data_IF_546532643038
#
_entry.id   IF_546532643038
#
_cell.length_a   1.000
_cell.length_b   1.000
_cell.length_c   1.000
_cell.angle_alpha   90.00
_cell.angle_beta   90.00
_cell.angle_gamma   90.00
#
_symmetry.space_group_name_H-M   'P 1'
#
loop_
_entity.id
_entity.type
_entity.pdbx_description
1 polymer ?
#
# COMPACT_ATOMS: atom_id res chain seq x y z
N UNK A 1 -19.96 -29.72 11.17
CA UNK A 1 -18.58 -29.31 10.83
C UNK A 1 -18.10 -28.68 9.25
N UNK A 2 -18.42 -27.15 8.90
CA UNK A 2 -18.57 -26.80 7.78
C UNK A 2 -16.95 -26.09 7.60
N UNK A 3 -16.25 -27.13 6.75
CA UNK A 3 -15.14 -26.34 6.59
C UNK A 3 -14.89 -25.45 4.90
N UNK A 4 -14.97 -24.14 5.55
CA UNK A 4 -14.42 -23.00 4.56
C UNK A 4 -13.27 -23.31 3.73
N UNK A 5 -12.96 -23.60 2.30
CA UNK A 5 -11.87 -23.64 1.91
C UNK A 5 -10.99 -22.20 2.14
N UNK A 6 -9.65 -22.45 2.46
CA UNK A 6 -8.25 -21.85 2.24
C UNK A 6 -8.05 -21.76 1.14
N UNK A 7 -9.01 -20.62 0.38
CA UNK A 7 -8.67 -20.52 -0.79
C UNK A 7 -8.33 -19.26 -1.17
N UNK A 8 -8.10 -18.12 -0.72
CA UNK A 8 -7.50 -16.57 -0.85
C UNK A 8 -5.93 -16.70 -0.30
N UNK A 9 -5.74 -17.98 -0.31
CA UNK A 9 -3.54 -18.40 0.04
C UNK A 9 -2.82 -17.34 -1.27
N UNK A 10 -3.36 -17.16 -2.04
CA UNK A 10 -2.37 -16.77 -3.32
C UNK A 10 -3.04 -15.94 -4.60
N UNK A 11 -4.21 -15.66 -5.06
CA UNK A 11 -4.45 -15.24 -6.43
C UNK A 11 -5.09 -13.84 -6.44
N UNK A 12 -4.21 -12.87 -5.88
CA UNK A 12 -4.59 -11.40 -6.07
C UNK A 12 -3.24 -10.74 -6.08
N UNK A 13 -2.04 -11.73 -6.40
CA UNK A 13 -0.66 -10.96 -6.45
C UNK A 13 -1.11 -10.78 -7.88
N UNK A 14 -0.83 -9.16 -7.92
CA UNK A 14 -0.50 -7.95 -8.41
C UNK A 14 -1.00 -8.34 -10.00
N UNK A 15 -1.61 -8.70 -10.62
CA UNK A 15 -2.12 -9.16 -12.16
C UNK A 15 -2.48 -7.76 -12.99
N UNK A 16 -1.76 -6.71 -12.40
CA UNK A 16 -2.43 -5.14 -12.98
C UNK A 16 -1.13 -4.08 -12.71
N UNK A 17 0.35 -4.44 -12.19
CA UNK A 17 1.16 -3.65 -12.27
C UNK A 17 3.17 -4.19 -11.57
N UNK A 18 2.96 -5.11 -11.96
CA UNK A 18 4.24 -5.65 -12.42
C UNK A 18 4.93 -4.94 -13.78
N UNK A 19 4.59 -3.35 -13.84
CA UNK A 19 5.42 -2.90 -15.28
C UNK A 19 7.03 -3.00 -14.46
N UNK A 20 7.80 -3.71 -14.43
CA UNK A 20 9.27 -3.62 -13.84
C UNK A 20 10.02 -2.70 -15.10
N UNK A 21 10.13 -1.61 -14.68
CA UNK A 21 10.76 -0.43 -15.54
C UNK A 21 12.32 -1.28 -15.72
N UNK A 22 12.43 -2.14 -16.42
CA UNK A 22 13.62 -1.93 -16.55
C UNK A 22 14.69 -0.53 -17.27
N UNK A 23 14.79 0.49 -16.36
CA UNK A 23 15.85 1.35 -16.34
C UNK A 23 16.42 1.38 -15.50
N UNK A 24 17.04 0.49 -14.54
CA UNK A 24 18.41 0.58 -13.93
C UNK A 24 19.48 1.11 -14.91
N UNK A 25 19.89 2.12 -15.60
CA UNK A 25 21.25 2.31 -16.25
C UNK A 25 21.73 3.30 -15.03
N UNK A 26 22.39 3.12 -14.27
CA UNK A 26 23.87 3.53 -13.40
C UNK A 26 23.28 5.24 -13.46
N UNK A 27 23.34 5.63 -12.31
CA UNK A 27 24.25 7.01 -12.00
C UNK A 27 24.22 6.57 -10.48
N UNK A 28 25.49 5.92 -9.91
CA UNK A 28 25.44 6.14 -8.48
C UNK A 28 26.26 8.04 -8.54
N UNK A 29 25.42 8.36 -7.65
CA UNK A 29 25.78 9.84 -6.68
C UNK A 29 25.19 9.76 -5.66
N UNK A 30 26.23 10.12 -4.56
CA UNK A 30 25.92 10.28 -3.02
C UNK A 30 25.26 11.85 -3.27
N UNK A 31 23.77 11.81 -2.86
CA UNK A 31 23.25 12.84 -2.60
C UNK A 31 22.65 13.65 -1.13
N UNK A 32 23.86 13.94 -0.08
CA UNK A 32 23.45 14.72 0.86
C UNK A 32 22.67 15.33 1.27
N UNK A 33 21.67 14.95 2.24
CA UNK A 33 20.65 15.71 2.67
C UNK A 33 20.00 17.55 2.36
N UNK A 34 18.81 17.45 2.37
CA UNK A 34 18.09 18.58 2.88
C UNK A 34 17.05 18.25 3.69
N UNK A 35 16.45 18.85 4.96
CA UNK A 35 16.11 18.84 5.94
C UNK A 35 14.34 19.08 5.36
N UNK A 36 13.46 18.66 5.48
CA UNK A 36 12.85 19.51 5.85
C UNK A 36 11.52 18.49 6.62
N UNK A 37 11.60 19.12 8.01
CA UNK A 37 10.27 18.90 9.14
C UNK A 37 8.85 19.24 8.28
N UNK A 38 8.50 18.34 8.13
CA UNK A 38 7.08 18.47 7.70
C UNK A 38 6.36 16.66 7.38
N UNK A 39 5.44 16.60 7.88
CA UNK A 39 4.51 15.08 7.68
C UNK A 39 5.38 13.95 7.09
N UNK A 40 6.23 13.88 8.42
CA UNK A 40 6.58 12.34 8.81
C UNK A 40 4.88 11.00 8.72
N UNK A 41 4.66 11.11 8.00
CA UNK A 41 3.54 9.78 7.62
C UNK A 41 3.58 8.98 5.94
N UNK A 42 4.28 9.95 5.47
CA UNK A 42 3.93 9.40 3.77
C UNK A 42 5.34 8.86 3.15
N UNK A 43 6.06 8.81 4.38
CA UNK A 43 7.58 8.21 3.52
C UNK A 43 8.33 6.84 4.14
N UNK A 44 7.18 5.76 4.42
CA UNK A 44 7.90 4.64 5.53
C UNK A 44 8.75 4.22 3.57
N UNK A 45 9.74 4.02 3.91
CA UNK A 45 10.54 3.06 3.07
C UNK A 45 10.03 1.41 3.04
N UNK A 46 10.15 0.87 2.03
CA UNK A 46 9.91 -0.41 1.62
C UNK A 46 10.66 -1.12 2.39
N UNK A 47 12.27 -1.13 2.95
CA UNK A 47 12.90 -1.24 3.75
C UNK A 47 11.81 -1.78 5.56
N UNK A 48 11.45 -0.44 5.89
CA UNK A 48 11.05 -0.36 7.08
C UNK A 48 9.17 -1.12 7.21
N UNK A 49 8.62 -0.97 6.25
CA UNK A 49 7.49 -2.12 6.04
C UNK A 49 7.97 -3.41 5.62
N UNK A 50 9.00 -3.96 5.40
CA UNK A 50 9.38 -5.31 5.54
C UNK A 50 10.26 -5.84 6.90
N UNK A 51 10.30 -4.62 7.58
CA UNK A 51 11.01 -4.81 9.21
C UNK A 51 10.20 -4.88 9.75
N UNK A 52 8.94 -4.31 10.07
CA UNK A 52 7.39 -4.47 10.88
C UNK A 52 7.15 -5.85 10.42
N UNK A 53 7.28 -6.16 9.15
CA UNK A 53 6.34 -7.43 9.10
C UNK A 53 7.50 -8.48 9.13
N UNK A 54 8.53 -8.92 9.51
CA UNK A 54 9.88 -9.89 9.56
C UNK A 54 9.66 -10.54 10.74
N UNK A 55 8.56 -10.63 11.54
CA UNK A 55 8.37 -11.08 12.86
C UNK A 55 6.35 -11.68 13.00
N UNK A 56 5.78 -11.32 11.80
CA UNK A 56 4.70 -11.15 12.54
C UNK A 56 4.10 -12.29 11.41
N UNK A 57 3.12 -13.02 11.95
CA UNK A 57 2.67 -14.28 10.85
C UNK A 57 1.12 -14.35 11.04
N UNK A 58 0.09 -15.08 10.28
CA UNK A 58 -1.38 -14.59 10.54
C UNK A 58 -1.82 -13.77 10.54
N UNK A 59 -2.76 -13.39 11.08
CA UNK A 59 -3.80 -12.13 11.47
C UNK A 59 -2.85 -11.28 12.04
N UNK A 60 -1.66 -11.05 12.35
CA UNK A 60 -1.15 -9.72 12.97
C UNK A 60 0.05 -9.31 11.66
N UNK A 61 0.21 -10.26 10.84
CA UNK A 61 1.01 -9.95 9.65
C UNK A 61 -0.06 -9.26 8.12
N UNK A 62 -1.22 -9.97 8.32
CA UNK A 62 -2.23 -9.55 7.29
C UNK A 62 -2.84 -7.94 7.58
N UNK A 63 -2.87 -8.38 9.36
CA UNK A 63 -3.28 -6.30 9.49
C UNK A 63 -2.54 -5.49 8.97
N UNK A 64 -1.23 -5.61 9.54
CA UNK A 64 0.20 -5.12 9.10
C UNK A 64 0.30 -4.50 8.03
N UNK A 65 0.19 -5.83 7.20
CA UNK A 65 0.50 -5.69 5.84
C UNK A 65 -0.59 -4.56 4.37
N UNK A 66 -2.12 -5.35 5.13
CA UNK A 66 -2.60 -4.40 4.96
C UNK A 66 -2.88 -2.38 5.30
N UNK A 67 -2.54 -2.52 6.34
CA UNK A 67 -2.62 -1.45 7.12
C UNK A 67 -1.56 -0.24 6.40
N UNK A 68 -0.18 -1.04 6.01
CA UNK A 68 1.25 -0.59 5.50
C UNK A 68 1.15 0.16 4.25
N UNK A 69 0.38 -1.15 3.18
CA UNK A 69 -0.26 -1.16 1.54
C UNK A 69 -1.24 0.33 1.67
N UNK A 70 -2.12 0.30 2.37
CA UNK A 70 -2.98 1.03 2.35
C UNK A 70 -2.03 2.82 2.25
N UNK A 71 -1.30 2.73 3.25
CA UNK A 71 -0.41 4.42 3.49
C UNK A 71 0.59 4.55 2.21
N UNK A 72 1.25 3.69 2.10
CA UNK A 72 1.94 2.92 0.73
C UNK A 72 1.09 3.63 -0.59
N UNK A 73 0.34 3.12 -0.91
CA UNK A 73 -0.76 3.26 -2.02
C UNK A 73 -1.21 4.83 -2.10
N UNK A 74 -1.70 5.21 -1.02
CA UNK A 74 -2.15 6.80 -0.72
C UNK A 74 -1.14 7.49 -0.77
N UNK A 75 0.13 7.24 -0.70
CA UNK A 75 1.57 8.54 -0.71
C UNK A 75 1.88 7.73 -2.22
N UNK A 76 1.49 6.86 -3.32
CA UNK A 76 2.19 6.91 -4.57
C UNK A 76 0.83 7.63 -5.65
N UNK A 77 -0.32 7.58 -4.59
CA UNK A 77 -1.35 8.34 -5.42
C UNK A 77 -1.31 9.61 -5.48
N UNK A 78 -0.82 10.29 -4.23
CA UNK A 78 -0.51 11.62 -4.13
C UNK A 78 0.77 12.06 -5.50
N UNK A 79 1.74 11.24 -5.15
CA UNK A 79 3.39 11.67 -6.66
C UNK A 79 1.96 11.55 -7.60
N UNK A 80 1.56 9.99 -8.26
CA UNK A 80 0.94 10.06 -9.50
C UNK A 80 -0.09 11.28 -9.18
N UNK A 81 -1.06 12.27 -8.88
CA UNK A 81 -1.26 12.98 -8.91
C UNK A 81 -0.37 14.24 -9.23
N UNK A 82 0.36 14.68 -8.90
CA UNK A 82 1.58 15.55 -9.19
C UNK A 82 2.03 15.95 -10.19
N UNK A 83 2.81 14.61 -10.56
CA UNK A 83 3.14 13.87 -12.31
C UNK A 83 2.63 14.06 -13.56
N UNK A 84 0.95 13.66 -12.74
CA UNK A 84 -0.27 14.20 -14.30
C UNK A 84 -0.17 15.02 -14.32
N UNK A 85 0.01 16.00 -13.51
CA UNK A 85 -0.51 17.68 -13.49
C UNK A 85 0.83 18.06 -14.18
N UNK A 86 2.53 17.71 -13.86
CA UNK A 86 3.47 18.86 -14.13
C UNK A 86 4.13 18.30 -15.09
N UNK A 87 3.89 16.56 -15.67
CA UNK A 87 4.90 15.99 -16.41
C UNK A 87 4.94 16.72 -18.10
N UNK A 88 6.08 16.65 -18.49
CA UNK A 88 6.05 17.50 -19.63
C UNK A 88 5.39 16.76 -21.02
N UNK A 89 5.79 15.32 -20.29
CA UNK A 89 5.78 14.05 -21.69
C UNK A 89 3.99 13.43 -21.27
N UNK A 90 3.72 13.12 -22.25
CA UNK A 90 1.89 12.98 -22.29
C UNK A 90 1.79 11.03 -21.79
N UNK A 91 3.06 10.43 -22.08
CA UNK A 91 2.95 9.20 -21.53
C UNK A 91 3.19 9.19 -20.19
N UNK A 92 3.90 10.30 -19.73
CA UNK A 92 4.19 10.21 -18.28
C UNK A 92 2.57 10.46 -17.39
N UNK A 93 1.79 10.88 -18.07
CA UNK A 93 0.78 11.57 -17.64
C UNK A 93 0.18 10.50 -17.68
N UNK A 94 -0.62 9.97 -18.65
CA UNK A 94 -0.98 8.63 -18.88
C UNK A 94 -0.64 7.59 -18.14
N UNK A 95 0.36 7.27 -17.77
CA UNK A 95 0.89 6.22 -16.98
C UNK A 95 0.53 6.62 -15.19
N UNK A 96 0.70 7.98 -15.00
CA UNK A 96 0.09 8.95 -13.48
C UNK A 96 -1.24 8.94 -13.20
N UNK A 97 -1.95 8.57 -14.53
CA UNK A 97 -3.48 8.39 -14.46
C UNK A 97 -3.64 7.04 -14.37
N UNK A 98 -3.30 6.14 -14.99
CA UNK A 98 -3.37 4.67 -14.50
C UNK A 98 -3.01 4.22 -13.42
N UNK A 99 -1.75 4.46 -12.80
CA UNK A 99 -1.20 4.32 -11.28
C UNK A 99 -2.78 5.20 -10.02
N UNK A 100 -3.25 5.76 -10.29
CA UNK A 100 -4.06 6.57 -9.60
C UNK A 100 -5.53 5.76 -9.64
N UNK A 101 -5.66 5.04 -11.36
CA UNK A 101 -7.01 4.74 -10.91
C UNK A 101 -6.51 3.00 -10.37
N UNK A 102 -5.63 2.60 -10.88
CA UNK A 102 -5.42 1.05 -9.94
C UNK A 102 -4.94 1.23 -8.82
N UNK A 103 -4.44 2.19 -8.09
CA UNK A 103 -4.08 2.29 -6.76
C UNK A 103 -5.40 2.68 -5.86
N UNK A 104 -6.31 3.87 -6.24
CA UNK A 104 -7.36 3.80 -5.33
C UNK A 104 -8.12 2.56 -5.52
N UNK A 105 -8.66 1.83 -6.44
CA UNK A 105 -8.92 0.57 -6.74
C UNK A 105 -8.75 -0.38 -5.18
N UNK A 106 -7.42 -0.61 -5.63
CA UNK A 106 -6.77 -1.54 -4.71
C UNK A 106 -6.75 -1.07 -2.63
N UNK A 107 -6.83 0.59 -2.92
CA UNK A 107 -7.36 0.62 -1.51
C UNK A 107 -8.88 0.51 -0.96
N UNK A 108 -9.05 0.65 -2.00
CA UNK A 108 -10.81 0.77 -1.62
C UNK A 108 -11.06 -1.03 -1.27
N UNK A 109 -10.15 -1.99 -1.72
CA UNK A 109 -10.60 -3.43 -1.36
C UNK A 109 -9.94 -4.10 -0.39
N UNK A 110 -8.42 -3.33 0.08
CA UNK A 110 -7.46 -3.34 1.49
C UNK A 110 -8.53 -3.00 2.77
N UNK A 111 -9.24 -1.01 2.47
CA UNK A 111 -9.98 -1.12 3.65
C UNK A 111 -11.00 -1.57 3.56
N UNK A 112 -12.12 -2.63 2.34
CA UNK A 112 -13.04 -3.53 2.73
C UNK A 112 -12.76 -4.62 3.17
N UNK A 113 -11.51 -5.38 3.24
CA UNK A 113 -11.17 -6.29 4.12
C UNK A 113 -10.68 -6.40 4.90
N UNK A 114 -10.07 -5.32 5.67
CA UNK A 114 -10.12 -4.83 7.04
C UNK A 114 -11.25 -4.63 7.77
N UNK A 115 -12.36 -4.48 7.25
CA UNK A 115 -13.78 -4.50 7.86
C UNK A 115 -14.14 -5.95 8.10
N UNK A 116 -13.87 -6.61 6.66
CA UNK A 116 -14.37 -7.78 6.50
C UNK A 116 -13.92 -8.75 8.00
N UNK A 117 -12.44 -8.66 7.87
CA UNK A 117 -11.95 -9.45 8.95
C UNK A 117 -11.64 -8.96 10.42
N UNK A 118 -12.39 -8.01 10.31
CA UNK A 118 -12.11 -7.11 11.95
C UNK A 118 -11.34 -6.18 11.83
N UNK A 119 -10.26 -5.62 11.16
CA UNK A 119 -8.75 -5.19 11.97
C UNK A 119 -9.25 -3.73 12.15
N UNK A 120 -10.10 -3.39 11.42
CA UNK A 120 -10.63 -2.07 11.34
C UNK A 120 -10.89 -1.47 13.39
N UNK A 121 -10.23 -0.80 13.63
CA UNK A 121 -10.01 0.07 14.77
C UNK A 121 -11.61 0.52 15.75
N UNK A 122 -12.67 0.70 14.40
CA UNK A 122 -14.05 1.25 14.46
C UNK A 122 -14.77 0.45 15.23
N UNK A 123 -14.61 -1.00 15.32
CA UNK A 123 -15.18 -1.58 15.52
C UNK A 123 -14.79 -2.67 16.99
N UNK A 124 -13.96 -2.15 17.32
CA UNK A 124 -13.69 -2.26 18.77
C UNK A 124 -13.94 -1.66 20.11
N UNK A 125 -15.30 -0.91 19.85
CA UNK A 125 -15.65 -0.22 21.03
C UNK A 125 -17.49 -1.17 21.28
N UNK A 126 -17.73 -1.95 20.61
CA UNK A 126 -18.81 -2.44 21.66
C UNK A 126 -19.32 -4.36 21.54
N UNK A 127 -17.99 -4.70 22.06
CA UNK A 127 -17.92 -5.93 22.73
C UNK A 127 -18.00 -6.90 24.58
N UNK A 128 -18.12 -5.07 25.29
CA UNK A 128 -18.10 -5.41 26.79
C UNK A 128 -19.19 -5.35 27.16
N UNK A 129 -20.45 -6.16 26.90
CA UNK A 129 -21.54 -6.11 27.60
C UNK A 129 -22.24 -7.87 27.71
N UNK A 130 -21.83 -8.56 28.64
CA UNK A 130 -22.58 -9.37 29.19
C UNK A 130 -22.28 -11.06 29.00
N UNK A 131 -21.55 -11.67 29.35
CA UNK A 131 -22.34 -12.90 30.74
C UNK A 131 -21.55 -13.62 31.40
#
# INVERSE_FOLDING_TARGET
MQTKPLLYGLIGFLLGGLLVSTAAMTINKPVQDTTTNSRSMSNMSMNDMTADLENKSGDEFDKAFIASMIAHHEGAVEMAKLSAKSAKHDEIKKLSNDIIAAQEKEITEMKQWQMDWGYSSMMMDHGSMGH
#
